data_IF_395849544144
#
_entry.id   IF_395849544144
#
_cell.length_a   1.000
_cell.length_b   1.000
_cell.length_c   1.000
_cell.angle_alpha   90.00
_cell.angle_beta   90.00
_cell.angle_gamma   90.00
#
_symmetry.space_group_name_H-M   'P 1'
#
loop_
_entity.id
_entity.type
_entity.pdbx_description
1 polymer ?
#
# COMPACT_ATOMS: atom_id res chain seq x y z
N UNK A 1 10.08 31.72 -15.06
CA UNK A 1 9.50 30.36 -13.90
C UNK A 1 11.01 29.60 -13.70
N UNK A 2 11.28 29.49 -12.17
CA UNK A 2 12.46 28.79 -12.14
C UNK A 2 12.04 27.26 -11.94
N UNK A 3 12.83 26.70 -12.62
CA UNK A 3 12.23 24.94 -12.64
C UNK A 3 13.28 24.11 -12.36
N UNK A 4 14.34 24.48 -11.67
CA UNK A 4 15.07 23.92 -10.83
C UNK A 4 14.58 23.03 -9.49
N UNK A 5 15.16 21.77 -9.92
CA UNK A 5 14.23 20.75 -9.41
C UNK A 5 13.37 19.78 -9.83
N UNK A 6 12.64 20.25 -11.04
CA UNK A 6 11.75 19.48 -11.28
C UNK A 6 12.40 18.67 -12.21
N UNK A 7 13.03 19.48 -13.07
CA UNK A 7 13.84 18.59 -14.55
C UNK A 7 15.36 18.60 -13.80
N UNK A 8 16.09 17.39 -14.88
CA UNK A 8 15.10 16.36 -15.47
C UNK A 8 14.57 15.24 -14.43
N UNK A 9 13.55 14.95 -14.40
CA UNK A 9 12.84 13.96 -14.09
C UNK A 9 12.67 12.64 -14.76
N UNK A 10 12.63 11.67 -13.86
CA UNK A 10 12.50 10.53 -13.66
C UNK A 10 11.34 9.36 -13.19
N UNK A 11 10.51 10.45 -13.05
CA UNK A 11 9.37 9.68 -12.18
C UNK A 11 8.72 9.65 -13.36
N UNK A 12 7.93 8.06 -13.36
CA UNK A 12 6.90 7.40 -14.27
C UNK A 12 5.23 7.69 -13.77
N UNK A 13 4.98 7.52 -13.14
CA UNK A 13 3.77 8.00 -12.36
C UNK A 13 3.64 9.77 -12.30
N UNK A 14 2.07 9.85 -12.64
CA UNK A 14 1.50 11.56 -12.78
C UNK A 14 1.09 11.96 -11.70
N UNK A 15 1.00 10.83 -10.66
CA UNK A 15 0.38 11.43 -9.42
C UNK A 15 1.88 11.39 -8.14
N UNK A 16 3.10 11.35 -8.75
CA UNK A 16 3.88 11.74 -7.98
C UNK A 16 4.82 12.73 -8.50
N UNK A 17 4.73 13.23 -9.78
CA UNK A 17 4.56 14.46 -10.02
C UNK A 17 3.93 15.38 -9.93
N UNK A 18 2.59 15.22 -9.96
CA UNK A 18 1.68 16.27 -9.40
C UNK A 18 2.01 16.87 -7.50
N UNK A 19 2.55 15.73 -7.05
CA UNK A 19 3.16 16.60 -5.82
C UNK A 19 4.28 16.70 -5.64
N UNK A 20 5.48 16.55 -6.63
CA UNK A 20 6.33 17.37 -6.81
C UNK A 20 6.01 18.46 -7.02
N UNK A 21 5.48 18.92 -7.84
CA UNK A 21 5.01 20.10 -8.54
C UNK A 21 4.37 21.29 -7.33
N UNK A 22 3.88 20.38 -6.50
CA UNK A 22 2.79 21.16 -4.89
C UNK A 22 4.25 21.69 -4.14
N UNK A 23 5.22 20.68 -4.04
CA UNK A 23 6.25 20.72 -2.92
C UNK A 23 7.01 21.90 -3.56
N UNK A 24 7.15 21.70 -5.05
CA UNK A 24 8.14 22.72 -5.83
C UNK A 24 7.43 24.18 -5.94
N UNK A 25 6.18 24.33 -5.56
CA UNK A 25 5.25 25.48 -5.78
C UNK A 25 5.03 25.97 -4.31
N UNK A 26 5.29 25.44 -3.08
CA UNK A 26 5.45 25.67 -1.26
C UNK A 26 7.12 26.31 -1.53
N UNK A 27 7.94 25.55 -2.10
CA UNK A 27 9.65 26.02 -1.83
C UNK A 27 9.52 27.44 -2.71
N UNK A 28 8.58 27.62 -4.01
CA UNK A 28 8.44 29.44 -4.45
C UNK A 28 7.72 30.30 -3.05
N UNK A 29 7.52 29.51 -1.99
CA UNK A 29 6.51 30.60 -0.95
C UNK A 29 5.58 31.08 -1.61
N UNK A 30 4.71 29.42 -2.27
CA UNK A 30 2.90 29.18 -2.03
C UNK A 30 2.45 28.26 -0.87
N UNK A 31 1.53 29.25 0.37
CA UNK A 31 1.59 28.29 1.22
C UNK A 31 -0.09 27.58 1.42
N UNK A 32 -1.26 27.79 0.26
CA UNK A 32 -2.11 27.13 -0.62
C UNK A 32 -1.68 26.26 -1.91
N UNK A 33 -2.23 25.33 -2.00
CA UNK A 33 -2.01 24.48 -3.20
C UNK A 33 -3.17 23.68 -3.09
N UNK A 34 -4.08 23.90 -4.31
CA UNK A 34 -4.99 23.15 -4.66
C UNK A 34 -4.61 21.76 -5.98
N UNK A 35 -4.20 20.68 -5.85
CA UNK A 35 -4.69 19.53 -6.79
C UNK A 35 -6.15 18.56 -7.17
N UNK A 36 -5.96 19.04 -8.32
CA UNK A 36 -7.58 18.50 -9.03
C UNK A 36 -7.48 17.10 -9.16
N UNK A 37 -7.87 15.81 -8.89
CA UNK A 37 -7.90 14.58 -8.95
C UNK A 37 -9.20 14.16 -8.70
N UNK A 38 -9.38 12.45 -9.60
CA UNK A 38 -10.35 11.67 -8.68
C UNK A 38 -9.77 10.13 -8.49
N UNK A 39 -8.45 10.44 -8.18
CA UNK A 39 -7.63 9.11 -7.67
C UNK A 39 -7.52 9.13 -6.39
N UNK A 40 -8.22 8.15 -5.42
CA UNK A 40 -7.61 7.94 -4.23
C UNK A 40 -5.98 7.96 -3.71
N UNK A 41 -5.18 7.13 -4.86
CA UNK A 41 -3.66 7.16 -4.39
C UNK A 41 -3.65 8.78 -4.27
N UNK A 42 -3.91 9.84 -5.12
CA UNK A 42 -3.18 11.24 -5.04
C UNK A 42 -4.16 11.77 -3.43
N UNK A 43 -5.32 11.55 -3.34
CA UNK A 43 -5.41 11.65 -1.59
C UNK A 43 -4.49 11.52 -0.93
N UNK A 44 -3.98 10.10 -1.00
CA UNK A 44 -2.88 9.52 0.20
C UNK A 44 -1.93 10.12 0.21
N UNK A 45 -1.39 10.21 -1.49
CA UNK A 45 0.17 11.15 -1.47
C UNK A 45 0.08 12.57 -0.96
N UNK A 46 -1.03 13.53 -1.05
CA UNK A 46 -1.41 14.38 -0.67
C UNK A 46 -1.66 14.73 0.75
N UNK A 47 -1.96 13.83 1.67
CA UNK A 47 -2.11 14.06 3.00
C UNK A 47 -0.36 13.74 3.19
N UNK A 48 0.41 12.43 2.81
CA UNK A 48 1.90 12.55 3.30
C UNK A 48 2.48 13.22 3.03
N UNK A 49 2.29 14.26 1.82
CA UNK A 49 2.76 15.21 1.31
C UNK A 49 2.69 16.71 1.79
N UNK A 50 1.76 16.80 2.93
CA UNK A 50 1.10 17.36 3.72
C UNK A 50 1.68 17.68 5.03
N UNK A 51 1.92 16.68 5.53
CA UNK A 51 2.67 15.68 6.55
C UNK A 51 4.00 16.39 6.63
N UNK A 52 4.65 16.51 5.54
CA UNK A 52 6.39 17.05 5.23
C UNK A 52 6.41 18.55 4.93
N UNK A 53 5.28 18.92 4.39
CA UNK A 53 5.27 20.37 3.89
C UNK A 53 4.58 21.14 5.49
N UNK A 54 4.67 20.70 6.52
CA UNK A 54 3.66 21.02 7.97
C UNK A 54 3.17 22.43 7.56
N UNK A 55 3.63 23.49 6.81
CA UNK A 55 3.27 25.04 6.56
C UNK A 55 2.24 25.67 5.13
N UNK A 56 1.97 24.08 4.88
CA UNK A 56 1.13 24.29 3.66
C UNK A 56 -0.10 23.87 3.84
N UNK A 57 -0.82 24.73 3.34
CA UNK A 57 -2.85 24.41 3.29
C UNK A 57 -3.00 23.61 1.99
N UNK A 58 -2.77 22.37 1.63
CA UNK A 58 -2.55 21.45 0.65
C UNK A 58 -3.82 20.80 0.54
N UNK A 59 -4.81 21.04 -0.32
CA UNK A 59 -6.58 21.05 -0.71
C UNK A 59 -6.41 19.84 -2.04
N UNK A 60 -6.99 19.07 -2.17
CA UNK A 60 -7.72 18.07 -3.18
C UNK A 60 -8.91 18.16 -3.40
N UNK A 61 -9.16 18.80 -4.76
CA UNK A 61 -10.55 18.60 -5.22
C UNK A 61 -10.47 17.64 -6.03
N UNK A 62 -11.52 16.84 -5.50
CA UNK A 62 -11.65 15.07 -5.54
C UNK A 62 -13.39 15.17 -6.25
N UNK A 63 -12.83 14.31 -6.90
CA UNK A 63 -14.71 13.80 -7.56
C UNK A 63 -14.83 14.54 -8.68
N UNK A 64 -15.76 13.92 -9.35
CA UNK A 64 -16.97 14.84 -10.12
C UNK A 64 -18.50 14.55 -10.17
N UNK A 65 -19.13 16.02 -10.53
CA UNK A 65 -20.35 16.14 -10.18
C UNK A 65 -21.04 16.43 -9.02
N UNK A 66 -22.05 15.51 -8.62
CA UNK A 66 -22.67 15.53 -6.77
C UNK A 66 -21.81 14.51 -6.28
N UNK A 67 -20.56 13.94 -6.41
CA UNK A 67 -18.86 13.48 -5.14
C UNK A 67 -18.24 14.35 -5.55
N UNK A 68 -18.04 15.41 -5.93
CA UNK A 68 -17.07 16.30 -6.11
C UNK A 68 -16.81 16.77 -4.41
N UNK A 69 -16.19 16.99 -4.21
CA UNK A 69 -15.60 17.25 -2.56
C UNK A 69 -14.32 18.41 -2.75
N UNK A 70 -13.70 18.80 -1.72
CA UNK A 70 -12.87 19.80 -1.26
C UNK A 70 -12.19 18.75 -0.21
N UNK A 71 -10.94 17.67 0.08
CA UNK A 71 -10.55 17.27 0.95
C UNK A 71 -9.14 18.24 1.22
N UNK A 72 -9.20 18.73 2.27
CA UNK A 72 -8.14 18.87 3.40
C UNK A 72 -7.08 18.66 3.75
N UNK A 73 -6.02 17.67 3.04
CA UNK A 73 -5.00 16.64 3.60
C UNK A 73 -4.30 17.34 4.46
N UNK A 74 -4.23 18.40 4.80
CA UNK A 74 -3.28 19.25 5.81
C UNK A 74 -3.83 18.50 6.51
N UNK A 75 -5.20 18.76 7.13
CA UNK A 75 -6.21 18.34 7.96
C UNK A 75 -6.23 17.39 8.15
N UNK A 76 -6.08 16.40 7.88
CA UNK A 76 -5.99 15.08 7.76
C UNK A 76 -5.17 14.77 8.59
N UNK A 77 -3.48 15.52 7.72
CA UNK A 77 -2.41 14.91 8.69
C UNK A 77 -1.68 15.66 9.93
N UNK A 78 -2.59 16.65 10.42
CA UNK A 78 -2.55 17.09 11.33
C UNK A 78 -3.24 15.99 12.41
N UNK A 79 -4.07 15.23 12.01
CA UNK A 79 -4.71 14.33 13.24
C UNK A 79 -4.15 13.27 13.50
N UNK A 80 -2.98 13.23 12.22
CA UNK A 80 -2.48 11.40 12.34
C UNK A 80 -1.25 12.10 12.89
N UNK A 81 -0.33 10.93 13.84
CA UNK A 81 0.91 11.14 14.12
C UNK A 81 1.83 10.42 12.36
N UNK A 82 3.41 11.05 12.71
CA UNK A 82 4.17 11.06 11.78
C UNK A 82 4.03 9.48 11.00
N UNK A 83 4.07 8.73 11.93
CA UNK A 83 4.59 7.38 11.68
C UNK A 83 3.15 7.06 10.97
N UNK A 84 2.15 7.32 11.07
CA UNK A 84 0.41 7.23 10.63
C UNK A 84 0.68 8.06 9.23
N UNK A 85 1.03 8.75 8.92
CA UNK A 85 0.94 9.90 7.60
C UNK A 85 1.83 8.73 7.09
N UNK A 86 2.91 8.42 7.32
CA UNK A 86 3.69 7.77 6.25
C UNK A 86 3.49 6.30 6.19
N UNK A 87 2.69 5.44 7.23
CA UNK A 87 2.51 3.65 6.90
C UNK A 87 1.17 4.01 6.17
N UNK A 88 0.51 5.23 6.08
CA UNK A 88 -0.98 5.10 5.22
C UNK A 88 -0.09 4.73 3.25
N UNK A 89 0.82 5.23 2.79
CA UNK A 89 0.90 4.60 1.77
C UNK A 89 1.23 3.21 1.54
N UNK A 90 1.67 2.71 2.92
CA UNK A 90 1.97 1.34 2.64
C UNK A 90 0.59 0.35 2.87
N UNK A 91 -0.29 0.65 3.46
CA UNK A 91 -1.35 0.61 4.19
C UNK A 91 -2.58 0.66 2.97
N UNK A 92 -2.39 1.80 1.93
CA UNK A 92 -3.13 1.95 0.69
C UNK A 92 -2.77 0.30 -0.01
N UNK A 93 -1.63 0.81 -0.65
CA UNK A 93 -0.89 0.04 -1.45
C UNK A 93 -1.50 -1.75 -1.18
N UNK A 94 -1.19 -2.65 0.21
CA UNK A 94 -1.41 -3.47 0.47
C UNK A 94 -2.88 -4.04 0.37
N UNK A 95 -3.61 -2.95 0.69
CA UNK A 95 -5.37 -2.84 0.65
C UNK A 95 -5.93 -3.02 -0.59
N UNK A 96 -5.03 -2.73 -1.86
CA UNK A 96 -5.38 -2.59 -3.41
C UNK A 96 -5.15 -1.22 -3.81
N UNK A 97 -4.52 -1.52 -4.81
CA UNK A 97 -4.62 -0.07 -5.84
C UNK A 97 -4.49 -0.93 -7.41
N UNK A 98 -4.14 0.45 -8.16
CA UNK A 98 -3.93 0.10 -9.68
C UNK A 98 -3.44 -1.19 -9.97
N UNK A 99 -1.93 -1.07 -9.25
CA UNK A 99 -0.45 -1.67 -9.19
C UNK A 99 -0.62 -3.08 -8.56
N UNK A 100 -1.16 -3.43 -7.50
CA UNK A 100 -1.33 -3.98 -5.86
C UNK A 100 -2.72 -4.90 -6.29
N UNK A 101 -2.91 -5.85 -6.34
CA UNK A 101 -4.23 -6.78 -6.21
C UNK A 101 -4.61 -6.11 -4.11
N UNK A 102 -6.02 -6.16 -4.29
CA UNK A 102 -6.93 -6.41 -3.39
C UNK A 102 -6.74 -7.78 -2.49
N UNK A 103 -7.59 -7.68 -1.23
CA UNK A 103 -7.82 -9.32 -0.82
C UNK A 103 -9.19 -9.43 -0.73
N UNK A 104 -9.87 -10.16 -1.21
CA UNK A 104 -11.27 -10.74 -1.57
C UNK A 104 -12.01 -10.36 -0.68
N UNK A 105 -13.09 -9.48 -0.68
CA UNK A 105 -14.13 -9.07 -0.09
C UNK A 105 -13.66 -7.93 1.64
N UNK A 106 -12.44 -7.77 1.21
CA UNK A 106 -11.47 -6.68 2.46
C UNK A 106 -11.81 -5.21 2.01
N UNK A 107 -12.08 -4.51 2.21
CA UNK A 107 -12.10 -3.05 2.04
C UNK A 107 -11.03 -2.25 2.87
N UNK A 108 -10.67 -1.16 2.39
CA UNK A 108 -9.34 0.08 2.47
C UNK A 108 -10.33 0.53 4.17
N UNK A 109 -11.34 0.49 4.82
CA UNK A 109 -11.98 0.56 5.68
C UNK A 109 -11.50 -0.61 7.10
N UNK A 110 -11.81 -1.46 6.43
CA UNK A 110 -11.54 -2.80 7.48
C UNK A 110 -10.25 -3.22 7.84
N UNK A 111 -9.06 -2.72 6.27
CA UNK A 111 -7.86 -2.68 6.76
C UNK A 111 -7.14 -1.68 7.45
N UNK A 112 -7.62 -0.48 7.46
CA UNK A 112 -7.42 0.72 8.43
C UNK A 112 -8.28 0.36 9.83
N UNK A 113 -8.83 -0.06 9.93
CA UNK A 113 -9.25 -0.15 11.36
C UNK A 113 -8.44 -1.27 11.98
N UNK A 114 -7.83 -2.40 11.30
CA UNK A 114 -6.87 -3.52 11.54
C UNK A 114 -5.79 -2.82 12.18
N UNK A 115 -5.08 -2.17 11.18
CA UNK A 115 -4.16 -1.57 11.04
C UNK A 115 -3.50 -0.10 12.34
N UNK A 116 -4.85 0.48 12.92
CA UNK A 116 -4.73 1.27 13.92
C UNK A 116 -4.70 0.44 15.10
N UNK A 117 -5.00 -0.55 15.50
CA UNK A 117 -4.90 -1.60 16.65
C UNK A 117 -3.62 -2.29 17.34
N UNK A 118 -2.50 -1.50 16.51
CA UNK A 118 -0.62 -2.19 17.12
C UNK A 118 -0.26 -1.00 16.67
N UNK A 119 0.91 -0.56 17.53
CA UNK A 119 2.30 0.28 16.70
C UNK A 119 2.95 -0.69 16.09
N UNK A 120 2.84 -1.88 16.06
CA UNK A 120 3.70 -3.03 15.38
C UNK A 120 3.27 -2.99 14.10
N UNK A 121 2.18 -2.89 13.87
CA UNK A 121 1.54 -2.35 12.41
C UNK A 121 2.10 -1.07 11.78
N UNK A 122 1.70 -0.01 12.77
CA UNK A 122 2.03 1.31 12.24
C UNK A 122 3.41 1.73 11.92
N UNK A 123 4.60 0.85 13.11
CA UNK A 123 5.89 1.00 12.61
C UNK A 123 6.72 0.31 11.50
N UNK A 124 5.96 -1.27 10.99
CA UNK A 124 6.07 -1.76 10.17
C UNK A 124 5.82 -0.89 8.62
N UNK A 125 4.69 -0.93 8.73
CA UNK A 125 4.47 0.26 7.63
C UNK A 125 4.58 1.47 7.01
N UNK A 126 5.14 2.07 8.31
CA UNK A 126 5.69 3.18 7.74
C UNK A 126 7.14 2.84 7.56
N UNK A 127 7.99 2.24 7.71
CA UNK A 127 9.59 1.65 7.27
C UNK A 127 9.23 1.06 5.48
N UNK A 128 8.05 -0.05 5.59
CA UNK A 128 7.61 -0.25 4.26
C UNK A 128 7.81 1.00 3.39
N UNK A 129 7.09 1.97 3.57
CA UNK A 129 7.11 3.08 3.04
C UNK A 129 8.30 4.13 2.75
N UNK A 130 9.17 3.95 2.86
CA UNK A 130 10.63 4.48 3.23
C UNK A 130 12.11 3.86 2.07
N UNK A 131 11.07 3.42 1.10
CA UNK A 131 12.04 2.76 0.21
C UNK A 131 13.00 1.93 0.98
N UNK A 132 12.21 0.73 1.05
CA UNK A 132 12.93 -0.40 2.26
C UNK A 132 14.07 -1.09 0.91
N UNK A 133 15.37 -1.41 2.23
CA UNK A 133 16.02 -2.07 0.74
C UNK A 133 16.03 -3.56 0.36
N UNK A 134 15.29 -4.14 1.84
CA UNK A 134 14.89 -5.65 1.80
C UNK A 134 13.41 -5.77 2.47
N UNK A 135 12.72 -6.56 2.64
CA UNK A 135 11.65 -7.61 3.10
C UNK A 135 12.04 -8.73 3.96
N UNK A 136 11.72 -8.49 4.96
CA UNK A 136 12.27 -9.81 5.85
C UNK A 136 11.39 -11.04 6.51
N UNK A 137 12.15 -11.94 6.83
CA UNK A 137 11.21 -12.72 7.37
C UNK A 137 10.07 -12.41 8.96
N UNK A 138 10.97 -11.09 9.49
CA UNK A 138 10.03 -11.05 10.84
C UNK A 138 9.07 -9.96 10.25
N UNK A 139 9.08 -9.48 9.13
CA UNK A 139 8.23 -8.17 8.30
C UNK A 139 6.75 -9.13 8.04
N UNK A 140 7.70 -10.31 7.43
CA UNK A 140 6.33 -11.01 7.05
C UNK A 140 5.13 -11.71 7.83
N UNK A 141 5.97 -12.28 9.57
CA UNK A 141 5.34 -12.30 10.61
C UNK A 141 4.29 -11.26 11.16
N UNK A 142 4.67 -10.63 11.31
CA UNK A 142 3.90 -8.98 11.40
C UNK A 142 2.83 -9.14 10.30
N UNK A 143 2.98 -9.16 9.05
CA UNK A 143 1.96 -9.04 7.93
C UNK A 143 1.29 -10.41 7.73
N UNK A 144 1.85 -11.28 7.96
CA UNK A 144 0.71 -12.34 8.73
C UNK A 144 -0.24 -11.82 9.68
N UNK A 145 0.43 -11.96 10.53
CA UNK A 145 -0.50 -11.46 11.99
C UNK A 145 -1.86 -10.37 11.44
N UNK A 146 -1.43 -9.47 10.65
CA UNK A 146 -2.26 -8.36 10.16
C UNK A 146 -3.37 -9.07 9.14
N UNK A 147 -3.05 -9.86 8.20
CA UNK A 147 -3.80 -10.75 7.35
C UNK A 147 -4.70 -11.72 8.19
N UNK A 148 -4.20 -11.97 9.22
CA UNK A 148 -5.26 -13.14 9.93
C UNK A 148 -6.28 -12.27 10.32
N UNK A 149 -5.91 -10.94 11.19
CA UNK A 149 -6.92 -10.14 11.84
C UNK A 149 -8.29 -9.42 10.83
N UNK A 150 -7.66 -9.20 9.28
CA UNK A 150 -8.18 -8.92 8.55
C UNK A 150 -9.94 -9.76 8.40
N UNK A 151 -9.39 -11.29 8.12
CA UNK A 151 -10.26 -12.22 7.60
C UNK A 151 -11.41 -12.69 8.92
N UNK A 152 -10.38 -12.65 10.23
CA UNK A 152 -10.78 -13.02 11.46
C UNK A 152 -10.66 -11.62 12.77
N UNK A 153 -11.05 -10.57 12.94
CA UNK A 153 -10.39 -9.67 14.07
C UNK A 153 -10.26 -10.10 15.28
N UNK A 154 -10.97 -11.43 15.93
CA UNK A 154 -10.68 -11.81 17.25
C UNK A 154 -10.00 -13.63 16.85
N UNK A 155 -8.88 -13.62 15.75
CA UNK A 155 -8.38 -14.84 15.68
C UNK A 155 -6.76 -14.74 16.82
N UNK A 156 -6.95 -15.67 17.72
CA UNK A 156 -5.31 -15.74 17.84
C UNK A 156 -4.32 -16.34 17.53
N UNK A 157 -4.22 -17.23 15.78
CA UNK A 157 -3.40 -17.12 15.52
C UNK A 157 -2.54 -16.64 14.43
N UNK A 158 -1.20 -16.22 14.02
CA UNK A 158 -0.85 -15.52 14.47
C UNK A 158 -0.16 -15.72 12.80
N UNK A 159 -0.32 -16.53 11.65
CA UNK A 159 0.03 -17.51 10.73
C UNK A 159 -1.01 -17.38 9.74
N UNK A 160 -0.74 -17.24 8.55
CA UNK A 160 -1.74 -16.92 7.46
C UNK A 160 -2.27 -18.77 6.68
N UNK A 161 -1.47 -19.85 7.01
CA UNK A 161 -1.35 -20.82 6.62
C UNK A 161 -2.33 -21.69 7.68
N UNK A 162 -1.97 -21.42 8.99
CA UNK A 162 -3.08 -21.77 9.85
C UNK A 162 -4.23 -21.37 9.95
N UNK A 163 -4.69 -19.99 9.87
CA UNK A 163 -6.17 -19.34 9.63
C UNK A 163 -6.52 -20.00 8.69
N UNK A 164 -5.90 -19.95 7.15
CA UNK A 164 -6.69 -20.82 6.81
C UNK A 164 -7.29 -22.15 6.64
N UNK A 165 -6.38 -22.89 7.00
CA UNK A 165 -6.99 -24.75 7.05
C UNK A 165 -8.33 -24.20 8.13
N UNK A 166 -8.23 -23.47 9.46
CA UNK A 166 -9.44 -22.95 10.15
C UNK A 166 -10.46 -22.72 9.57
N UNK A 167 -10.66 -21.80 8.88
CA UNK A 167 -11.60 -21.00 8.46
C UNK A 167 -12.05 -21.50 6.68
N UNK A 168 -11.28 -22.79 6.28
CA UNK A 168 -11.42 -24.18 5.21
C UNK A 168 -12.22 -24.96 6.20
N UNK A 169 -11.89 -25.62 7.04
CA UNK A 169 -12.71 -26.61 7.70
C UNK A 169 -13.74 -26.58 8.54
N UNK A 170 -14.09 -25.11 9.02
CA UNK A 170 -15.16 -24.34 10.00
C UNK A 170 -15.93 -23.71 8.83
N UNK A 171 -16.34 -23.84 7.91
CA UNK A 171 -17.10 -22.91 7.15
C UNK A 171 -16.97 -23.33 6.02
N UNK A 172 -18.13 -23.19 5.55
CA UNK A 172 -18.75 -23.01 3.57
C UNK A 172 -18.28 -21.81 3.43
N UNK A 173 -17.02 -21.37 3.48
CA UNK A 173 -16.51 -20.67 2.91
C UNK A 173 -15.26 -20.73 1.42
N UNK A 174 -15.81 -19.86 0.57
CA UNK A 174 -15.38 -20.31 -0.82
C UNK A 174 -13.42 -19.83 -0.77
N UNK A 175 -12.79 -20.46 -1.17
CA UNK A 175 -11.19 -19.90 -1.39
C UNK A 175 -11.18 -18.94 -1.38
N UNK A 176 -11.35 -17.91 -2.27
CA UNK A 176 -11.76 -16.67 -2.33
C UNK A 176 -11.97 -15.59 -1.14
N UNK A 177 -12.49 -16.31 -0.38
CA UNK A 177 -12.97 -15.44 0.89
C UNK A 177 -12.05 -16.12 2.40
N UNK A 178 -10.81 -16.77 1.92
CA UNK A 178 -9.81 -17.46 3.23
C UNK A 178 -8.44 -16.70 2.94
N UNK A 179 -7.85 -16.21 4.05
CA UNK A 179 -6.43 -15.26 3.63
C UNK A 179 -5.49 -16.52 2.20
N UNK A 180 -4.39 -15.52 1.76
CA UNK A 180 -3.91 -15.90 0.85
C UNK A 180 -2.82 -16.99 1.56
N UNK A 181 -2.34 -17.64 1.03
CA UNK A 181 -0.85 -18.74 1.36
C UNK A 181 -0.06 -17.81 1.77
N UNK A 182 1.54 -17.63 2.33
CA UNK A 182 1.97 -17.09 3.09
C UNK A 182 2.58 -17.15 1.91
N UNK A 183 3.47 -18.31 1.26
CA UNK A 183 4.09 -17.58 -0.59
C UNK A 183 3.39 -16.45 -1.22
N UNK A 184 2.28 -16.44 -1.63
CA UNK A 184 1.35 -15.58 -2.34
C UNK A 184 1.54 -13.83 -1.53
N UNK A 185 1.11 -14.56 0.09
CA UNK A 185 1.34 -13.23 0.38
C UNK A 185 2.69 -12.17 0.65
N UNK A 186 3.89 -13.22 0.89
CA UNK A 186 5.29 -12.47 0.65
C UNK A 186 5.31 -11.76 -0.92
N UNK A 187 4.56 -12.37 -2.20
CA UNK A 187 4.85 -11.85 -3.78
C UNK A 187 3.90 -10.20 -3.08
N UNK A 188 2.49 -10.36 -2.94
CA UNK A 188 1.60 -9.42 -2.50
C UNK A 188 2.17 -8.37 -1.81
N UNK A 189 2.78 -8.70 -0.53
CA UNK A 189 3.59 -7.97 0.25
C UNK A 189 4.94 -6.96 -0.29
N UNK A 190 5.60 -7.93 -1.11
CA UNK A 190 6.48 -7.18 -2.39
C UNK A 190 6.13 -6.16 -2.82
N UNK A 191 5.14 -6.35 -3.51
CA UNK A 191 4.60 -5.35 -4.98
C UNK A 191 4.40 -4.23 -3.77
N UNK A 192 3.64 -3.98 -2.69
CA UNK A 192 2.74 -3.71 -2.05
C UNK A 192 4.16 -2.63 -1.63
N UNK A 193 5.33 -2.83 -1.14
CA UNK A 193 6.23 -2.19 -0.43
C UNK A 193 7.08 -1.50 -1.52
N UNK A 194 6.75 -2.23 -2.73
CA UNK A 194 7.67 -1.25 -4.02
C UNK A 194 7.04 0.35 -4.52
N UNK A 195 5.26 -0.42 -4.51
CA UNK A 195 4.53 0.64 -4.64
C UNK A 195 4.71 1.59 -3.89
N UNK A 196 4.75 1.53 -2.26
CA UNK A 196 4.59 2.25 -1.64
C UNK A 196 5.80 3.35 -1.24
N UNK A 197 6.62 2.27 -1.28
CA UNK A 197 8.55 2.79 -0.75
C UNK A 197 9.39 3.31 -1.67
N UNK A 198 8.94 2.59 -2.62
CA UNK A 198 9.91 3.29 -4.18
C UNK A 198 9.33 3.82 -5.22
N UNK A 199 8.27 4.31 -5.18
CA UNK A 199 7.24 4.73 -6.10
C UNK A 199 6.75 5.85 -5.06
N UNK A 200 5.85 5.58 -4.55
CA UNK A 200 5.44 6.79 -3.60
C UNK A 200 5.78 7.70 -2.56
N UNK A 201 6.58 6.59 -1.87
CA UNK A 201 7.67 7.23 -1.11
C UNK A 201 8.59 8.16 -1.21
N UNK A 202 8.74 8.33 -3.08
CA UNK A 202 9.63 9.34 -3.40
C UNK A 202 9.08 10.34 -4.24
N UNK A 203 7.91 10.62 -4.08
CA UNK A 203 7.28 11.43 -4.89
C UNK A 203 7.86 12.75 -4.61
N UNK A 204 8.48 13.07 -3.97
CA UNK A 204 8.98 14.33 -4.04
C UNK A 204 10.58 14.37 -4.01
N UNK A 205 10.94 13.52 -4.99
CA UNK A 205 12.23 13.60 -5.79
C UNK A 205 11.96 13.37 -7.39
N UNK A 206 13.04 14.15 -7.79
CA UNK A 206 12.56 14.47 -9.17
C UNK A 206 13.50 13.28 -9.97
N UNK A 207 14.67 12.93 -9.53
CA UNK A 207 15.51 11.61 -10.12
C UNK A 207 15.16 10.88 -8.99
N UNK A 208 14.28 9.72 -9.34
CA UNK A 208 14.20 8.78 -8.59
C UNK A 208 14.88 7.29 -9.21
N UNK A 209 15.52 6.53 -8.26
CA UNK A 209 16.46 5.84 -8.50
C UNK A 209 15.21 4.35 -7.68
N UNK A 210 15.04 3.24 -8.25
CA UNK A 210 14.08 2.51 -8.39
C UNK A 210 15.26 1.00 -8.44
N UNK A 211 15.13 0.04 -6.93
CA UNK A 211 15.68 -1.08 -7.95
C UNK A 211 14.83 -1.95 -8.85
N UNK A 212 15.52 -3.32 -9.31
CA UNK A 212 14.90 -4.01 -10.06
C UNK A 212 13.49 -4.51 -9.79
N UNK A 213 12.57 -4.46 -10.47
CA UNK A 213 10.87 -5.06 -9.83
C UNK A 213 11.31 -6.56 -9.46
N UNK A 214 12.35 -7.16 -9.97
CA UNK A 214 12.42 -8.78 -10.37
C UNK A 214 12.60 -8.79 -8.31
N UNK A 215 13.26 -8.11 -8.01
CA UNK A 215 13.14 -8.33 -6.27
C UNK A 215 12.18 -7.95 -5.55
N UNK A 216 11.30 -7.91 -6.01
CA UNK A 216 9.67 -6.98 -5.44
C UNK A 216 8.46 -7.48 -5.63
N UNK A 217 8.76 -9.06 -6.35
CA UNK A 217 7.48 -9.89 -6.40
C UNK A 217 6.98 -9.33 -8.01
N UNK A 218 8.13 -9.38 -8.74
CA UNK A 218 7.52 -9.16 -10.28
C UNK A 218 8.70 -9.89 -11.50
N UNK A 219 8.30 -10.63 -12.28
CA UNK A 219 8.95 -11.09 -13.31
C UNK A 219 8.71 -10.77 -14.31
N UNK A 220 9.71 -10.56 -15.36
CA UNK A 220 10.06 -9.94 -16.72
C UNK A 220 9.95 -11.28 -17.73
N UNK A 221 8.44 -11.22 -18.49
CA UNK A 221 7.89 -12.20 -19.02
C UNK A 221 8.34 -11.41 -20.33
N UNK A 222 9.21 -11.67 -21.59
CA UNK A 222 9.12 -11.56 -22.97
C UNK A 222 9.08 -9.71 -23.00
N UNK A 223 9.95 -9.28 -22.12
CA UNK A 223 10.19 -7.64 -22.04
C UNK A 223 9.01 -6.98 -21.13
N UNK A 224 8.05 -7.36 -20.48
CA UNK A 224 7.02 -7.36 -19.98
C UNK A 224 6.73 -7.51 -18.34
N UNK A 225 7.02 -6.61 -17.65
CA UNK A 225 7.02 -7.07 -15.85
C UNK A 225 5.37 -7.62 -15.83
N UNK A 226 4.98 -8.88 -15.13
CA UNK A 226 4.06 -9.75 -14.53
C UNK A 226 4.62 -9.72 -13.27
N UNK A 227 2.92 -10.24 -12.31
CA UNK A 227 3.33 -10.35 -11.48
C UNK A 227 3.66 -11.42 -11.40
N UNK A 228 5.02 -11.63 -9.83
CA UNK A 228 5.77 -13.04 -9.75
C UNK A 228 4.17 -13.88 -8.79
N UNK A 229 3.93 -15.17 -9.95
CA UNK A 229 2.97 -16.26 -9.12
C UNK A 229 4.07 -16.83 -7.96
N UNK A 230 3.27 -17.29 -6.62
CA UNK A 230 3.73 -18.32 -5.68
C UNK A 230 3.58 -19.44 -6.67
N UNK A 231 4.47 -20.07 -7.06
CA UNK A 231 5.10 -21.72 -7.76
C UNK A 231 4.20 -23.20 -7.11
N UNK A 232 3.66 -22.51 -5.69
CA UNK A 232 2.88 -23.34 -4.95
C UNK A 232 1.63 -23.41 -5.17
N UNK A 233 1.31 -24.34 -6.36
CA UNK A 233 -0.29 -25.33 -6.73
C UNK A 233 -0.42 -25.90 -5.22
N UNK A 234 0.23 -26.10 -4.24
CA UNK A 234 -0.26 -26.49 -3.43
C UNK A 234 -1.53 -26.51 -2.31
N UNK A 235 -2.12 -24.98 -2.60
CA UNK A 235 -3.59 -25.24 -1.95
C UNK A 235 -4.61 -25.63 -2.48
N UNK A 236 -4.40 -25.89 -3.30
CA UNK A 236 -5.52 -26.92 -4.54
C UNK A 236 -5.20 -28.19 -4.34
N UNK A 237 -3.98 -28.59 -4.18
CA UNK A 237 -3.67 -29.82 -4.23
C UNK A 237 -3.58 -30.57 -2.78
N UNK A 238 -3.36 -29.44 -1.49
CA UNK A 238 -3.98 -30.03 -0.06
C UNK A 238 -4.98 -29.35 0.46
N UNK A 239 -6.11 -29.16 -0.35
CA UNK A 239 -7.18 -28.85 -0.15
C UNK A 239 -8.23 -30.17 -0.90
N UNK A 240 -6.96 -30.65 -2.15
CA UNK A 240 -7.82 -32.27 -2.95
C UNK A 240 -7.56 -33.08 -1.80
N UNK A 241 -6.47 -32.83 -1.54
CA UNK A 241 -6.04 -34.30 -0.34
C UNK A 241 -7.00 -34.17 1.21
N UNK A 242 -7.18 -32.77 1.87
CA UNK A 242 -8.33 -32.75 2.98
C UNK A 242 -9.68 -33.54 2.33
N UNK A 243 -10.02 -33.16 1.11
CA UNK A 243 -11.35 -33.89 0.81
C UNK A 243 -11.44 -35.43 0.40
N UNK A 244 -10.30 -36.51 0.12
CA UNK A 244 -9.95 -37.31 0.25
C UNK A 244 -10.62 -37.88 1.71
N UNK A 245 -9.99 -37.60 2.40
CA UNK A 245 -10.00 -38.12 4.22
C UNK A 245 -11.54 -37.86 4.88
N UNK A 246 -12.65 -37.53 4.23
CA UNK A 246 -14.23 -37.30 4.62
C UNK A 246 -14.74 -38.79 4.12
#
# INVERSE_FOLDING_TARGET
MDVHGLTPCTQDEADGRMLLHASHAYQQGQKRVLIQATDTDVVVLAIRTANILKDCELWVAFGHGKHFRYIAAHSIADELDDESCQGLLFLHAISGCDTVSAFCGIGKKTAWEVWRTSDVFKSLFSRLSLAPSTMCDADLVTLERFVVLLYQRTSPLLRVNEARKRLFAFGNRKLENIPPTRAALMQHAKRAAFQAGHVWGQSLVANVITPSPADWGWENVGGTWSPAWSSLGEASKVCRELVKCA
#
